data_IF_613129759528
#
_entry.id   IF_613129759528
#
_cell.length_a   1.000
_cell.length_b   1.000
_cell.length_c   1.000
_cell.angle_alpha   90.00
_cell.angle_beta   90.00
_cell.angle_gamma   90.00
#
_symmetry.space_group_name_H-M   'P 1'
#
loop_
_entity.id
_entity.type
_entity.pdbx_description
1 polymer ?
#
# COMPACT_ATOMS: atom_id res chain seq x y z
N UNK A 1 -2.71 0.70 10.27
CA UNK A 1 -1.42 0.22 10.17
C UNK A 1 -0.72 1.50 9.34
N UNK A 2 0.55 1.26 9.78
CA UNK A 2 1.71 1.98 9.38
C UNK A 2 2.67 1.01 8.79
N UNK A 3 2.94 1.05 7.15
CA UNK A 3 4.11 0.98 6.77
C UNK A 3 4.88 1.60 6.19
N UNK A 4 6.62 1.07 5.40
CA UNK A 4 7.33 1.97 4.84
C UNK A 4 6.81 1.21 3.06
N UNK A 5 6.54 0.54 2.46
CA UNK A 5 6.53 0.40 1.29
C UNK A 5 5.31 -0.34 1.24
N UNK A 6 4.56 -0.15 0.42
CA UNK A 6 2.99 -0.75 -0.36
C UNK A 6 3.71 -1.37 -1.68
N UNK A 7 3.40 -2.67 -1.83
CA UNK A 7 4.36 -3.68 -3.13
C UNK A 7 2.52 -4.08 -3.61
N UNK A 8 2.66 -5.68 -3.40
CA UNK A 8 1.95 -5.83 -3.91
C UNK A 8 0.75 -6.35 -2.40
N UNK A 9 1.45 -5.80 -1.40
CA UNK A 9 0.10 -6.00 -0.45
C UNK A 9 -0.13 -7.40 0.75
N UNK A 10 1.34 -8.04 0.36
CA UNK A 10 1.58 -9.34 1.32
C UNK A 10 1.98 -9.21 2.42
N UNK A 11 2.43 -7.81 2.99
CA UNK A 11 2.97 -7.83 3.92
C UNK A 11 1.85 -7.06 5.08
N UNK A 12 1.16 -6.41 4.33
CA UNK A 12 -0.19 -5.73 4.91
C UNK A 12 -1.11 -6.50 5.17
N UNK A 13 -1.36 -7.47 4.29
CA UNK A 13 -2.19 -8.62 4.50
C UNK A 13 -1.93 -9.27 5.89
N UNK A 14 -0.98 -10.00 5.98
CA UNK A 14 -0.35 -10.70 7.25
C UNK A 14 -0.34 -9.66 8.58
N UNK A 15 -0.54 -8.12 8.41
CA UNK A 15 -0.71 -7.59 9.37
C UNK A 15 -2.66 -7.50 9.72
N UNK A 16 -3.15 -6.95 8.87
CA UNK A 16 -4.36 -6.87 8.69
C UNK A 16 -4.92 -8.54 9.43
N UNK A 17 -4.55 -9.63 9.06
CA UNK A 17 -5.00 -11.22 9.41
C UNK A 17 -4.72 -11.20 10.83
N UNK A 18 -3.86 -10.69 11.42
CA UNK A 18 -3.33 -10.52 12.96
C UNK A 18 -4.09 -9.40 13.65
N UNK A 19 -4.35 -8.20 13.45
CA UNK A 19 -5.64 -7.47 13.72
C UNK A 19 -7.21 -8.64 13.90
N UNK A 20 -7.42 -8.77 13.01
CA UNK A 20 -8.18 -9.65 12.50
C UNK A 20 -8.43 -10.96 13.91
N UNK A 21 -7.80 -11.74 13.74
CA UNK A 21 -7.11 -12.55 14.95
C UNK A 21 -7.29 -12.27 15.96
N UNK A 22 -6.74 -11.37 16.80
CA UNK A 22 -6.73 -10.59 17.48
C UNK A 22 -8.16 -9.61 18.23
N UNK A 23 -9.17 -9.44 17.61
CA UNK A 23 -10.44 -9.54 17.37
C UNK A 23 -10.52 -7.62 17.28
N UNK A 24 -9.16 -6.96 16.47
CA UNK A 24 -9.12 -5.35 16.53
C UNK A 24 -9.93 -5.30 15.15
N UNK A 25 -9.92 -3.91 14.91
CA UNK A 25 -10.79 -3.10 13.96
C UNK A 25 -9.29 -2.49 13.01
N UNK A 26 -9.13 -2.57 11.74
CA UNK A 26 -8.28 -1.53 11.11
C UNK A 26 -9.27 -0.85 10.89
N UNK A 27 -8.54 0.58 11.48
CA UNK A 27 -9.51 1.63 10.99
C UNK A 27 -9.04 2.30 9.77
N UNK A 28 -7.54 2.09 9.71
CA UNK A 28 -7.12 2.86 8.29
C UNK A 28 -5.32 2.11 8.17
N UNK A 29 -5.08 2.08 6.97
CA UNK A 29 -3.65 2.27 6.13
C UNK A 29 -2.83 3.55 6.09
N UNK A 30 -1.65 3.57 6.35
CA UNK A 30 -0.84 4.65 6.10
C UNK A 30 0.67 4.10 5.73
N UNK A 31 0.80 4.53 4.42
CA UNK A 31 2.08 4.20 3.57
C UNK A 31 2.81 5.26 3.53
N UNK A 32 4.70 4.76 3.55
CA UNK A 32 5.22 6.49 3.58
C UNK A 32 5.22 6.00 1.87
N UNK A 33 5.56 5.58 0.76
CA UNK A 33 6.09 4.84 -0.40
C UNK A 33 5.22 3.70 -1.27
N UNK A 34 3.77 4.12 -2.00
CA UNK A 34 3.12 2.87 -2.53
C UNK A 34 4.21 2.97 -4.26
N UNK A 35 4.20 1.48 -4.46
CA UNK A 35 4.36 1.43 -5.85
C UNK A 35 2.73 1.25 -6.85
N UNK A 36 2.51 2.37 -6.91
CA UNK A 36 0.83 2.19 -7.32
C UNK A 36 0.93 1.05 -8.99
N UNK A 37 1.51 0.72 -9.74
CA UNK A 37 1.97 0.32 -11.25
C UNK A 37 1.86 -1.40 -10.35
N UNK A 38 2.25 -1.71 -8.96
CA UNK A 38 1.87 -3.16 -8.53
C UNK A 38 0.63 -3.49 -8.02
N UNK A 39 -0.49 -3.01 -7.79
CA UNK A 39 -1.87 -2.77 -7.68
C UNK A 39 -1.89 -3.04 -6.29
N UNK A 40 -1.47 -3.18 -5.34
CA UNK A 40 -1.87 -4.17 -3.98
C UNK A 40 -2.18 -2.63 -3.21
N UNK A 41 -2.22 -1.05 -3.47
CA UNK A 41 -2.73 -0.59 -2.71
C UNK A 41 -4.51 -0.65 -3.48
N UNK A 42 -4.72 -0.56 -4.85
CA UNK A 42 -5.90 -0.42 -5.24
C UNK A 42 -6.86 -2.13 -5.16
N UNK A 43 -6.24 -2.87 -4.35
CA UNK A 43 -6.99 -4.12 -4.24
C UNK A 43 -7.29 -3.71 -2.79
N UNK A 44 -6.47 -3.33 -1.83
CA UNK A 44 -7.11 -3.16 -0.53
C UNK A 44 -8.11 -1.87 -0.45
N UNK A 45 -7.88 -0.91 -1.21
CA UNK A 45 -9.12 0.08 -1.41
C UNK A 45 -10.36 -0.71 -1.83
N UNK A 46 -10.16 -1.49 -2.60
CA UNK A 46 -11.35 -2.23 -3.70
C UNK A 46 -11.99 -3.14 -2.49
N UNK A 47 -11.02 -3.63 -1.08
CA UNK A 47 -11.54 -4.63 0.02
C UNK A 47 -12.21 -3.24 1.01
N UNK A 48 -12.20 -2.14 0.87
CA UNK A 48 -12.83 -1.31 1.66
C UNK A 48 -12.10 -0.79 2.45
N UNK A 49 -10.75 -1.01 2.95
CA UNK A 49 -9.78 0.06 3.30
C UNK A 49 -9.66 0.96 3.04
N UNK A 50 -9.33 2.09 4.40
CA UNK A 50 -9.11 3.20 3.60
C UNK A 50 -7.43 3.49 3.75
N UNK A 51 -6.78 3.38 2.45
CA UNK A 51 -5.35 3.78 2.18
C UNK A 51 -4.78 4.93 2.03
N UNK A 52 -3.94 5.53 2.61
CA UNK A 52 -3.19 6.84 2.38
C UNK A 52 -1.81 6.57 2.72
N UNK A 53 -1.48 6.92 1.11
CA UNK A 53 0.30 6.74 0.97
C UNK A 53 0.76 8.08 0.50
N UNK A 54 2.14 8.82 1.06
CA UNK A 54 2.32 10.10 1.15
C UNK A 54 2.71 9.90 -0.13
N UNK A 55 3.04 9.01 -0.56
CA UNK A 55 3.95 8.69 -2.26
C UNK A 55 3.30 7.98 -2.98
N UNK A 56 2.97 7.81 -4.02
CA UNK A 56 2.59 6.78 -5.14
C UNK A 56 3.23 6.97 -6.92
N UNK A 57 4.26 5.93 -6.32
CA UNK A 57 5.31 5.70 -7.76
C UNK A 57 4.06 5.21 -9.05
N UNK A 58 4.06 6.27 -9.97
CA UNK A 58 2.73 5.43 -10.95
C UNK A 58 4.27 4.55 -12.00
N UNK A 59 5.26 5.08 -12.01
CA UNK A 59 5.90 4.07 -12.62
C UNK A 59 7.40 5.02 -12.18
N UNK A 60 8.42 3.79 -12.78
CA UNK A 60 10.05 3.96 -12.74
C UNK A 60 10.61 3.35 -13.84
N UNK A 61 11.71 4.27 -14.24
CA UNK A 61 12.51 3.04 -15.74
C UNK A 61 13.87 3.02 -14.60
N UNK A 62 14.38 1.69 -15.02
CA UNK A 62 15.20 1.07 -14.23
C UNK A 62 16.89 1.59 -14.99
N UNK A 63 16.42 1.83 -16.58
CA UNK A 63 17.90 2.52 -17.25
C UNK A 63 17.84 3.97 -17.24
N UNK A 64 16.80 4.77 -16.61
CA UNK A 64 17.11 6.15 -16.56
C UNK A 64 16.92 6.73 -14.84
N UNK A 65 16.66 5.95 -14.64
CA UNK A 65 16.14 6.35 -13.21
C UNK A 65 15.15 7.34 -12.75
N UNK A 66 14.53 7.68 -13.86
CA UNK A 66 12.99 8.18 -13.61
C UNK A 66 12.00 7.56 -12.98
N UNK A 67 11.37 7.88 -11.95
CA UNK A 67 10.06 8.16 -11.42
C UNK A 67 8.87 9.24 -11.41
N UNK A 68 7.56 8.51 -11.83
CA UNK A 68 6.64 9.48 -12.31
C UNK A 68 6.09 9.06 -10.81
N UNK A 69 5.39 10.04 -9.83
CA UNK A 69 4.59 9.95 -9.28
C UNK A 69 3.01 10.06 -9.74
N UNK A 70 1.88 9.52 -9.02
CA UNK A 70 0.15 9.84 -9.67
C UNK A 70 0.19 11.18 -8.83
N UNK A 71 -0.68 11.79 -9.53
CA UNK A 71 -0.98 13.32 -8.69
C UNK A 71 -2.50 13.18 -8.32
#
# INVERSE_FOLDING_TARGET
LIDDFLANGKALRGLIDLCEAAGATVEGIGIAVEKGFQGGGDALRAEGYDVDSLAIVESMNPETGEITFRH
#
